data_IF_993596773262
#
_entry.id   IF_993596773262
#
_cell.length_a   1.000
_cell.length_b   1.000
_cell.length_c   1.000
_cell.angle_alpha   90.00
_cell.angle_beta   90.00
_cell.angle_gamma   90.00
#
_symmetry.space_group_name_H-M   'P 1'
#
loop_
_entity.id
_entity.type
_entity.pdbx_description
1 polymer ?
#
# COMPACT_ATOMS: atom_id res chain seq x y z
N UNK A 1 -3.67 -4.04 -10.64
CA UNK A 1 -3.31 -5.13 -9.61
C UNK A 1 -4.31 -5.15 -8.37
N UNK A 2 -4.46 -6.53 -8.16
CA UNK A 2 -5.81 -6.53 -7.17
C UNK A 2 -5.50 -7.62 -6.29
N UNK A 3 -5.89 -7.24 -4.87
CA UNK A 3 -5.76 -8.14 -3.80
C UNK A 3 -4.85 -7.82 -2.77
N UNK A 4 -4.74 -8.53 -1.60
CA UNK A 4 -4.25 -7.94 -0.77
C UNK A 4 -2.45 -7.83 -1.42
N UNK A 5 -1.79 -7.29 -0.59
CA UNK A 5 -0.05 -7.12 -0.64
C UNK A 5 0.40 -7.65 -0.23
N UNK A 6 1.27 -8.88 -0.57
CA UNK A 6 2.07 -9.87 0.48
C UNK A 6 2.28 -11.10 -0.10
N UNK A 7 2.30 -12.35 0.40
CA UNK A 7 2.59 -13.26 0.48
C UNK A 7 1.58 -13.88 1.54
N UNK A 8 0.80 -14.49 0.86
CA UNK A 8 -0.67 -15.20 1.37
C UNK A 8 -0.82 -16.21 1.48
N UNK A 9 0.69 -17.14 1.57
CA UNK A 9 0.93 -18.89 1.40
C UNK A 9 0.20 -19.40 0.25
N UNK A 10 0.07 -20.71 0.73
CA UNK A 10 0.05 -21.70 -0.65
C UNK A 10 -1.43 -21.52 -1.27
N UNK A 11 -2.34 -21.29 -0.56
CA UNK A 11 -3.71 -21.50 -1.42
C UNK A 11 -4.04 -20.07 -2.02
N UNK A 12 -3.73 -18.79 -1.47
CA UNK A 12 -4.23 -17.58 -1.92
C UNK A 12 -2.97 -16.67 -2.76
N UNK A 13 -3.32 -16.49 -4.07
CA UNK A 13 -2.00 -15.79 -4.37
C UNK A 13 -2.13 -14.24 -4.14
N UNK A 14 -0.96 -13.25 -3.72
CA UNK A 14 -1.11 -12.39 -3.31
C UNK A 14 -0.41 -11.29 -4.10
N UNK A 15 -0.56 -10.20 -4.01
CA UNK A 15 -0.05 -9.13 -4.84
C UNK A 15 1.60 -8.94 -4.09
N UNK A 16 2.82 -9.59 -4.78
CA UNK A 16 4.27 -9.67 -4.52
C UNK A 16 5.04 -8.61 -5.76
N UNK A 17 5.88 -8.27 -5.89
CA UNK A 17 6.63 -8.56 -6.89
C UNK A 17 6.91 -9.19 -8.10
N UNK A 18 7.34 -10.37 -7.48
CA UNK A 18 6.91 -11.97 -8.37
C UNK A 18 6.26 -12.10 -9.07
N UNK A 19 5.35 -11.91 -8.66
CA UNK A 19 3.51 -12.39 -9.06
C UNK A 19 3.40 -11.29 -10.10
N UNK A 20 3.91 -9.88 -10.25
CA UNK A 20 3.41 -8.84 -10.74
C UNK A 20 4.72 -8.75 -11.99
N UNK A 21 5.86 -8.86 -11.65
CA UNK A 21 7.11 -8.48 -12.31
C UNK A 21 6.58 -8.34 -14.05
N UNK A 22 6.72 -9.55 -14.31
CA UNK A 22 6.61 -10.59 -16.15
C UNK A 22 5.17 -9.53 -16.69
N UNK A 23 3.88 -9.61 -16.26
CA UNK A 23 2.87 -8.55 -16.81
C UNK A 23 3.27 -6.83 -16.38
N UNK A 24 4.15 -6.48 -15.68
CA UNK A 24 4.69 -5.22 -15.33
C UNK A 24 5.34 -4.72 -16.75
N UNK A 25 6.63 -5.61 -16.84
CA UNK A 25 7.10 -5.91 -17.69
C UNK A 25 6.68 -5.51 -19.45
N UNK A 26 5.68 -6.64 -19.45
CA UNK A 26 5.02 -6.57 -20.66
C UNK A 26 4.42 -5.27 -20.80
N UNK A 27 3.77 -4.75 -19.87
CA UNK A 27 2.79 -4.25 -20.12
C UNK A 27 3.82 -2.59 -20.31
N UNK A 28 4.59 -2.54 -20.24
CA UNK A 28 5.46 -1.04 -20.41
C UNK A 28 6.31 -1.21 -21.84
N UNK A 29 6.39 -2.34 -22.11
CA UNK A 29 6.87 -2.86 -23.23
C UNK A 29 6.26 -2.94 -24.59
N UNK A 30 5.38 -3.65 -24.60
CA UNK A 30 4.57 -3.87 -25.64
C UNK A 30 3.59 -2.99 -26.93
N UNK A 31 4.31 -2.64 -27.52
CA UNK A 31 3.58 -2.24 -28.77
C UNK A 31 4.16 -0.74 -28.51
N UNK A 32 5.19 -0.33 -27.64
CA UNK A 32 5.74 0.65 -27.33
C UNK A 32 4.38 1.82 -27.15
N UNK A 33 3.98 1.43 -26.08
CA UNK A 33 2.61 2.34 -25.45
C UNK A 33 3.59 4.06 -25.07
N UNK A 34 2.24 4.89 -25.21
CA UNK A 34 2.33 6.10 -25.24
C UNK A 34 1.93 6.44 -23.65
N UNK A 35 0.79 5.68 -22.94
CA UNK A 35 0.49 5.76 -21.42
C UNK A 35 0.28 3.85 -21.09
N UNK A 36 0.64 4.29 -19.94
CA UNK A 36 0.35 2.30 -19.17
C UNK A 36 -0.72 3.18 -18.20
N UNK A 37 -2.04 2.29 -18.17
CA UNK A 37 -2.76 2.77 -16.91
C UNK A 37 -2.44 1.29 -15.85
N UNK A 38 -2.68 1.61 -15.00
CA UNK A 38 -2.37 0.73 -13.72
C UNK A 38 -3.72 0.83 -13.17
N UNK A 39 -4.51 -0.07 -12.94
CA UNK A 39 -6.26 -0.30 -12.12
C UNK A 39 -5.45 -1.05 -11.50
N UNK A 40 -5.54 -0.16 -9.61
CA UNK A 40 -6.16 -0.88 -8.59
C UNK A 40 -6.68 -1.18 -7.72
N UNK A 41 -6.92 -2.20 -6.98
CA UNK A 41 -7.99 -3.06 -6.15
C UNK A 41 -7.65 -3.06 -5.25
N UNK A 42 -7.09 -2.54 -4.37
CA UNK A 42 -5.86 -3.50 -2.81
C UNK A 42 -6.33 -2.95 -1.59
N UNK A 43 -6.78 -3.57 -0.31
CA UNK A 43 -6.53 -2.67 0.91
C UNK A 43 -5.40 -2.53 1.59
N UNK A 44 -4.29 -2.81 0.71
CA UNK A 44 -2.27 -2.86 1.19
C UNK A 44 -2.30 -4.01 1.72
N UNK A 45 -1.56 -4.27 2.45
CA UNK A 45 -0.43 -5.62 3.01
C UNK A 45 1.11 -4.91 3.39
N UNK A 46 1.75 -6.02 3.21
CA UNK A 46 3.08 -6.13 3.20
C UNK A 46 3.52 -4.73 2.60
N UNK A 47 4.35 -3.70 3.92
CA UNK A 47 5.05 -2.16 3.18
C UNK A 47 6.14 -2.46 2.30
N UNK A 48 7.19 -3.61 2.33
CA UNK A 48 8.09 -3.69 1.70
C UNK A 48 7.73 -4.45 -0.01
N UNK A 49 6.78 -5.17 0.04
CA UNK A 49 6.13 -5.92 -1.24
C UNK A 49 5.35 -4.38 -2.39
N UNK A 50 4.66 -3.95 -1.55
CA UNK A 50 4.55 -2.49 -1.87
C UNK A 50 4.98 -1.26 -2.37
N UNK A 51 6.09 -1.26 -1.52
CA UNK A 51 7.86 -0.39 -1.84
C UNK A 51 8.34 -0.60 -3.33
N UNK A 52 8.03 -2.31 -3.22
CA UNK A 52 8.97 -3.20 -4.38
C UNK A 52 8.54 -2.88 -5.62
N UNK A 53 6.59 -2.76 -5.07
CA UNK A 53 6.17 -3.26 -6.96
C UNK A 53 6.14 -1.49 -7.13
N UNK A 54 5.82 -0.50 -6.37
CA UNK A 54 6.37 0.78 -6.42
C UNK A 54 7.52 0.96 -7.08
N UNK A 55 8.23 0.87 -6.92
CA UNK A 55 10.02 1.11 -7.58
C UNK A 55 9.92 0.19 -8.66
N UNK A 56 9.40 -1.02 -9.37
CA UNK A 56 9.78 -1.68 -10.15
C UNK A 56 8.72 -0.64 -11.47
N UNK A 57 7.48 -0.30 -10.88
CA UNK A 57 6.63 1.12 -12.01
C UNK A 57 7.31 1.71 -12.17
N UNK A 58 7.96 3.09 -11.82
CA UNK A 58 8.72 4.02 -11.47
C UNK A 58 9.70 3.61 -12.28
N UNK A 59 10.52 2.34 -11.79
CA UNK A 59 11.51 1.93 -12.85
C UNK A 59 11.60 2.03 -14.25
N UNK A 60 10.38 1.37 -14.75
CA UNK A 60 9.70 0.99 -16.11
C UNK A 60 9.33 1.93 -16.63
N UNK A 61 8.29 3.15 -15.95
CA UNK A 61 8.22 4.24 -16.58
C UNK A 61 9.28 5.15 -16.91
N UNK A 62 9.96 5.46 -16.07
CA UNK A 62 11.79 6.04 -16.41
C UNK A 62 12.31 5.37 -17.50
N UNK A 63 12.11 3.90 -18.02
CA UNK A 63 13.26 3.39 -18.65
C UNK A 63 12.39 3.93 -19.70
N UNK A 64 11.45 3.04 -20.33
CA UNK A 64 10.23 3.23 -21.26
C UNK A 64 10.29 4.69 -21.84
N UNK A 65 10.51 6.08 -21.04
CA UNK A 65 9.77 6.95 -20.87
C UNK A 65 8.15 7.00 -21.31
N UNK A 66 7.46 6.50 -20.14
CA UNK A 66 6.00 6.41 -20.57
C UNK A 66 5.49 6.77 -19.18
N UNK A 67 4.50 7.84 -19.89
CA UNK A 67 3.37 8.56 -18.44
C UNK A 67 2.52 7.00 -18.06
N UNK A 68 2.30 7.30 -16.73
CA UNK A 68 1.72 6.41 -15.94
C UNK A 68 0.71 7.37 -15.53
N UNK A 69 -0.57 6.14 -15.76
CA UNK A 69 -1.82 6.68 -14.86
C UNK A 69 -2.26 5.70 -13.61
N UNK A 70 -2.57 6.14 -12.63
CA UNK A 70 -3.01 4.84 -11.77
C UNK A 70 -4.77 5.48 -11.32
N UNK A 71 -5.42 4.31 -11.43
CA UNK A 71 -6.56 4.48 -10.61
C UNK A 71 -7.15 3.26 -10.00
N UNK A 72 -7.70 4.17 -8.87
CA UNK A 72 -8.54 2.98 -7.71
C UNK A 72 -9.86 2.14 -8.22
N UNK A 73 -10.17 1.15 -8.41
CA UNK A 73 -11.35 0.45 -8.66
C UNK A 73 -12.03 0.72 -7.53
N UNK A 74 -12.26 -0.38 -6.65
CA UNK A 74 -13.33 0.02 -5.15
C UNK A 74 -12.26 0.44 -4.34
N UNK A 75 -11.23 0.20 -3.75
CA UNK A 75 -10.28 0.43 -2.89
C UNK A 75 -8.71 0.67 -3.36
N UNK A 76 -7.99 1.84 -2.85
CA UNK A 76 -6.88 1.87 -3.29
C UNK A 76 -5.85 2.24 -1.80
N UNK A 77 -6.16 1.39 -0.64
CA UNK A 77 -5.72 1.66 0.71
C UNK A 77 -4.34 1.47 1.32
N UNK A 78 -3.58 2.21 2.20
CA UNK A 78 -2.16 1.31 2.77
C UNK A 78 -1.22 1.43 1.91
N UNK A 79 -0.78 0.37 1.30
CA UNK A 79 -0.10 -0.21 0.49
C UNK A 79 -0.36 -0.03 -1.08
N UNK A 80 -1.70 -0.07 -1.15
CA UNK A 80 -2.68 0.24 -2.35
C UNK A 80 -2.63 1.42 -2.53
N UNK A 81 -2.54 2.59 -1.87
CA UNK A 81 -2.52 3.89 -2.00
C UNK A 81 -0.54 4.35 -2.33
N UNK A 82 0.22 3.15 -1.61
CA UNK A 82 1.48 3.26 -1.83
C UNK A 82 1.71 2.82 -3.82
N UNK A 83 1.10 2.09 -3.99
CA UNK A 83 0.99 1.81 -5.60
C UNK A 83 0.45 3.00 -6.41
N UNK A 84 -0.58 3.54 -6.04
CA UNK A 84 -1.57 4.61 -6.18
C UNK A 84 -0.54 5.70 -7.13
N UNK A 85 0.54 6.20 -5.96
CA UNK A 85 1.65 7.17 -6.17
C UNK A 85 2.82 6.08 -6.54
N UNK A 86 2.82 5.42 -7.39
CA UNK A 86 3.92 5.48 -8.45
C UNK A 86 3.22 5.87 -9.34
N UNK A 87 1.50 6.61 -10.11
CA UNK A 87 1.15 7.10 -11.43
C UNK A 87 1.77 8.44 -11.06
N UNK A 88 1.85 9.13 -12.31
CA UNK A 88 1.78 10.58 -12.31
C UNK A 88 0.58 11.34 -12.42
N UNK A 89 -0.72 10.63 -12.75
CA UNK A 89 -1.89 11.29 -12.94
C UNK A 89 -2.41 9.94 -11.19
N UNK A 90 -3.40 9.85 -10.70
CA UNK A 90 -3.74 9.37 -9.89
C UNK A 90 -5.46 9.77 -10.14
N UNK A 91 -6.46 8.67 -10.44
CA UNK A 91 -7.98 8.73 -10.41
C UNK A 91 -8.74 8.06 -9.46
N UNK A 92 -9.67 8.49 -9.06
CA UNK A 92 -10.72 7.40 -8.87
C UNK A 92 -11.58 7.58 -8.69
N UNK A 93 -13.13 6.52 -9.04
CA UNK A 93 -14.15 7.18 -8.82
C UNK A 93 -14.90 8.04 -7.74
N UNK A 94 -15.77 8.21 -7.43
CA UNK A 94 -16.15 9.05 -5.99
C UNK A 94 -16.31 8.60 -5.17
N UNK A 95 -16.84 6.89 -5.21
CA UNK A 95 -16.98 6.15 -4.35
C UNK A 95 -15.73 5.00 -3.64
N UNK A 96 -14.73 5.39 -4.62
CA UNK A 96 -13.49 4.57 -4.30
C UNK A 96 -12.92 4.75 -2.58
N UNK A 97 -12.42 3.87 -1.98
CA UNK A 97 -11.74 4.17 -0.71
C UNK A 97 -10.43 4.31 -1.15
N UNK A 98 -9.94 5.61 -0.89
CA UNK A 98 -8.43 5.69 -0.72
C UNK A 98 -8.05 6.22 0.49
N UNK A 99 -6.24 6.35 0.60
CA UNK A 99 -5.65 6.80 1.84
C UNK A 99 -5.46 5.69 3.13
N UNK A 100 -5.85 5.71 3.77
CA UNK A 100 -5.38 5.03 5.34
C UNK A 100 -3.80 5.02 5.25
N UNK A 101 -3.11 5.90 4.92
CA UNK A 101 -1.62 6.17 5.25
C UNK A 101 -1.19 6.06 6.67
N UNK A 102 -0.97 4.78 6.78
CA UNK A 102 -0.62 4.59 8.53
C UNK A 102 -0.20 2.79 8.59
N UNK A 103 0.59 2.75 9.91
CA UNK A 103 1.32 1.53 10.22
C UNK A 103 0.45 0.48 11.36
N UNK A 104 -0.16 -0.26 11.22
CA UNK A 104 -1.07 -1.20 12.45
C UNK A 104 -0.37 -2.28 13.05
N UNK A 105 0.29 -3.17 13.72
CA UNK A 105 0.25 -4.12 13.93
C UNK A 105 -0.74 -4.74 15.24
N UNK A 106 -1.55 -5.84 15.13
CA UNK A 106 -2.44 -6.45 15.99
C UNK A 106 -2.33 -7.54 16.11
N UNK A 107 -2.14 -7.77 17.60
CA UNK A 107 -1.99 -9.62 17.85
C UNK A 107 -3.09 -9.30 19.39
N UNK A 108 -3.44 -10.64 19.87
CA UNK A 108 -3.96 -10.85 21.00
C UNK A 108 -3.34 -11.50 22.16
N UNK A 109 -3.78 -11.71 23.18
CA UNK A 109 -2.70 -11.78 24.40
C UNK A 109 -3.80 -12.65 25.05
N UNK A 110 -2.86 -14.09 24.96
CA UNK A 110 -3.87 -15.40 25.78
C UNK A 110 -3.13 -16.11 27.13
N UNK A 111 -2.24 -14.72 27.81
CA UNK A 111 -1.63 -15.27 29.17
C UNK A 111 -2.17 -15.33 30.38
N UNK A 112 -3.58 -14.70 30.51
CA UNK A 112 -4.83 -14.98 31.59
C UNK A 112 -5.62 -16.23 30.99
N UNK A 113 -6.03 -16.12 29.73
CA UNK A 113 -6.70 -17.61 29.17
C UNK A 113 -5.70 -18.83 29.79
N UNK A 114 -4.79 -19.27 29.28
CA UNK A 114 -3.42 -20.51 29.61
C UNK A 114 -3.72 -20.23 31.28
N UNK A 115 -3.59 -19.28 32.17
CA UNK A 115 -3.44 -19.67 33.59
C UNK A 115 -4.49 -20.05 33.74
N UNK A 116 -6.07 -19.58 33.89
CA UNK A 116 -6.85 -19.97 34.46
C UNK A 116 -7.25 -21.35 33.87
N UNK A 117 -6.96 -22.37 32.47
CA UNK A 117 -6.85 -24.02 32.57
C UNK A 117 -5.95 -24.41 32.90
N UNK A 118 -4.86 -23.80 33.60
CA UNK A 118 -3.47 -24.66 34.25
C UNK A 118 -2.52 -24.90 32.92
N UNK A 119 -2.50 -24.45 32.12
CA UNK A 119 -1.82 -24.63 31.17
C UNK A 119 -0.03 -23.90 31.25
N UNK A 120 0.69 -24.23 31.78
CA UNK A 120 2.64 -23.53 31.55
C UNK A 120 3.52 -23.65 30.29
N UNK A 121 3.34 -22.66 30.20
CA UNK A 121 4.25 -22.13 28.71
C UNK A 121 5.76 -21.82 29.20
N UNK A 122 6.45 -23.21 28.29
CA UNK A 122 7.86 -23.34 28.48
C UNK A 122 9.14 -22.33 27.10
N UNK A 123 8.84 -21.31 27.16
CA UNK A 123 10.19 -20.90 26.19
C UNK A 123 11.48 -21.02 26.60
N UNK A 124 12.06 -21.43 25.63
CA UNK A 124 13.32 -21.49 25.80
C UNK A 124 14.57 -20.40 24.35
N UNK A 125 15.76 -19.75 24.80
CA UNK A 125 15.67 -18.56 23.87
C UNK A 125 17.04 -18.69 23.91
N UNK A 126 17.98 -18.66 22.98
CA UNK A 126 18.87 -17.36 22.68
C UNK A 126 18.85 -15.82 22.27
N UNK A 127 19.29 -15.20 23.23
CA UNK A 127 19.02 -13.45 22.57
C UNK A 127 17.95 -13.35 23.45
N UNK A 128 17.79 -12.12 24.18
CA UNK A 128 16.81 -11.91 25.44
C UNK A 128 15.93 -11.48 24.60
N UNK A 129 15.72 -10.86 23.35
CA UNK A 129 14.33 -10.19 22.49
C UNK A 129 13.53 -11.44 22.09
N UNK A 130 14.42 -12.70 21.57
CA UNK A 130 13.97 -13.75 20.70
C UNK A 130 11.93 -14.33 20.87
N UNK A 131 11.45 -13.88 22.09
CA UNK A 131 10.53 -14.44 22.40
C UNK A 131 9.37 -13.10 22.43
N UNK A 132 10.03 -12.04 21.62
CA UNK A 132 8.99 -10.71 21.41
C UNK A 132 7.74 -10.72 21.20
N UNK A 133 7.00 -9.81 21.70
CA UNK A 133 5.18 -9.87 21.78
C UNK A 133 4.58 -11.27 21.75
N UNK A 134 5.53 -12.46 22.65
CA UNK A 134 4.46 -13.82 22.79
C UNK A 134 3.09 -13.37 23.43
N UNK A 135 2.48 -14.05 22.62
CA UNK A 135 0.81 -13.58 22.97
C UNK A 135 0.41 -14.65 23.88
N UNK A 136 1.48 -15.39 24.72
CA UNK A 136 1.15 -15.86 25.93
C UNK A 136 1.89 -15.51 27.04
N UNK A 137 2.51 -14.32 27.02
CA UNK A 137 3.31 -13.97 27.90
C UNK A 137 2.78 -12.48 27.97
N UNK A 138 3.16 -11.76 29.22
CA UNK A 138 2.88 -10.30 29.48
C UNK A 138 3.49 -9.31 28.42
N UNK A 139 3.11 -8.50 27.85
CA UNK A 139 3.85 -7.48 27.26
C UNK A 139 4.40 -6.76 27.81
N UNK A 140 5.79 -6.41 27.48
CA UNK A 140 6.90 -5.52 28.17
C UNK A 140 6.77 -4.61 27.62
N UNK A 141 6.72 -3.13 28.62
CA UNK A 141 7.08 -1.81 27.93
C UNK A 141 8.25 -1.64 27.12
N UNK A 142 9.16 -2.15 27.27
CA UNK A 142 10.05 -2.56 26.20
C UNK A 142 9.71 -3.19 25.04
N UNK A 143 9.16 -3.72 24.56
CA UNK A 143 8.81 -4.29 23.94
C UNK A 143 8.12 -3.14 23.04
N UNK A 144 7.35 -2.88 23.79
CA UNK A 144 5.97 -1.82 23.32
C UNK A 144 6.74 -0.81 22.47
N UNK A 145 7.89 -0.31 23.56
CA UNK A 145 8.58 1.07 22.82
C UNK A 145 9.77 0.58 21.79
N UNK A 146 10.03 -0.87 21.73
CA UNK A 146 10.39 -1.25 20.25
C UNK A 146 9.92 -1.27 18.88
N UNK A 147 8.61 -2.20 19.38
CA UNK A 147 7.48 -1.75 18.16
C UNK A 147 7.37 -0.59 17.20
N UNK A 148 7.27 0.19 18.07
CA UNK A 148 7.15 1.62 18.09
C UNK A 148 7.70 2.70 17.07
N UNK A 149 9.30 1.97 17.74
CA UNK A 149 10.24 2.76 17.07
C UNK A 149 10.42 1.47 15.09
N UNK A 150 9.51 0.81 15.28
CA UNK A 150 9.88 -0.09 13.93
C UNK A 150 8.59 0.47 13.26
N UNK A 151 7.51 0.94 13.70
CA UNK A 151 6.62 1.27 13.26
C UNK A 151 6.50 2.49 12.83
N UNK A 152 7.28 3.68 13.17
CA UNK A 152 7.62 4.92 13.00
C UNK A 152 8.59 5.04 11.90
N UNK A 153 9.85 4.40 11.68
CA UNK A 153 10.52 4.12 10.52
C UNK A 153 9.71 3.46 9.31
N UNK A 154 8.92 2.33 9.54
CA UNK A 154 8.22 2.07 8.17
C UNK A 154 7.14 3.26 7.63
N UNK A 155 6.41 4.22 9.04
CA UNK A 155 5.23 5.20 8.43
C UNK A 155 6.12 6.14 7.85
N UNK A 156 7.86 6.36 8.43
CA UNK A 156 8.42 7.63 7.78
C UNK A 156 8.71 7.51 6.28
N UNK A 157 9.17 6.19 5.96
CA UNK A 157 9.07 5.74 4.55
C UNK A 157 8.00 5.53 4.04
N UNK A 158 6.84 5.62 4.34
CA UNK A 158 5.52 5.61 3.43
C UNK A 158 4.99 7.30 3.33
N UNK A 159 5.46 8.19 4.45
CA UNK A 159 5.11 9.33 4.20
C UNK A 159 5.87 10.02 3.43
N UNK A 160 7.14 9.83 3.44
CA UNK A 160 7.90 10.43 2.47
C UNK A 160 7.77 9.50 0.51
N UNK A 161 7.39 8.86 0.74
CA UNK A 161 6.68 8.09 -1.09
C UNK A 161 5.61 9.03 -0.77
N UNK A 162 4.66 9.15 -0.14
CA UNK A 162 3.74 9.69 -0.40
C UNK A 162 4.09 11.16 -0.75
N UNK A 163 4.70 11.87 -0.16
CA UNK A 163 5.09 13.11 -0.26
C UNK A 163 6.11 13.47 -1.59
N UNK A 164 6.59 12.36 -2.08
CA UNK A 164 7.52 12.42 -3.56
C UNK A 164 6.67 12.59 -4.53
N UNK A 165 5.25 12.13 -4.59
CA UNK A 165 4.37 11.92 -5.72
C UNK A 165 3.10 13.39 -5.01
N UNK A 166 3.27 13.75 -3.76
CA UNK A 166 1.77 14.23 -3.64
C UNK A 166 1.90 15.74 -3.00
N UNK A 167 3.18 15.65 -2.48
CA UNK A 167 3.66 17.26 -1.75
C UNK A 167 2.90 18.49 -1.71
N UNK A 168 3.12 19.17 -3.04
CA UNK A 168 2.19 20.52 -3.55
C UNK A 168 1.05 20.05 -3.43
N UNK A 169 0.09 18.89 -3.16
CA UNK A 169 -1.02 18.73 -3.47
C UNK A 169 -2.00 18.59 -1.94
N UNK A 170 -1.26 17.73 -0.91
CA UNK A 170 -1.65 17.67 0.37
C UNK A 170 -1.19 18.62 1.23
N UNK A 171 -2.24 18.75 2.70
CA UNK A 171 -1.64 19.03 3.56
C UNK A 171 -1.20 17.72 4.52
N UNK A 172 0.27 17.75 5.12
CA UNK A 172 0.24 16.36 5.54
C UNK A 172 -0.32 16.16 7.10
N UNK A 173 -0.59 16.98 7.67
CA UNK A 173 -1.34 16.83 9.29
C UNK A 173 -2.85 16.19 8.70
N UNK A 174 -3.48 16.63 7.49
CA UNK A 174 -4.69 15.88 7.48
C UNK A 174 -4.62 14.70 6.81
N UNK A 175 -3.62 14.24 6.38
CA UNK A 175 -3.57 12.71 5.71
C UNK A 175 -2.92 11.92 6.03
N UNK A 176 -2.02 12.02 7.29
CA UNK A 176 -1.19 11.05 7.84
C UNK A 176 -1.53 11.02 8.80
N UNK A 177 -2.67 10.69 9.37
CA UNK A 177 -3.40 9.67 10.70
C UNK A 177 -3.66 8.76 10.42
N UNK A 178 -3.66 7.55 9.57
CA UNK A 178 -4.57 6.34 9.57
C UNK A 178 -5.68 6.16 8.79
N UNK A 179 -6.54 7.64 8.66
CA UNK A 179 -7.72 7.57 7.98
C UNK A 179 -7.74 7.44 6.60
N UNK A 180 -9.14 7.29 6.69
CA UNK A 180 -9.62 7.16 4.63
C UNK A 180 -10.30 7.82 4.05
N UNK A 181 -10.39 7.77 3.16
CA UNK A 181 -11.32 8.99 2.14
C UNK A 181 -11.81 8.29 1.57
N UNK A 182 -13.51 8.52 0.61
CA UNK A 182 -14.29 8.70 -0.63
C UNK A 182 -13.05 9.22 -1.93
N UNK A 183 -12.84 8.62 -2.80
CA UNK A 183 -12.37 9.48 -4.00
C UNK A 183 -12.57 10.73 -3.96
N UNK A 184 -14.32 11.08 -3.74
CA UNK A 184 -14.27 12.75 -3.93
C UNK A 184 -14.02 13.88 -2.88
N UNK A 185 -14.02 12.99 -1.31
CA UNK A 185 -13.11 13.46 -0.44
C UNK A 185 -11.33 13.46 -0.44
N UNK A 186 -10.95 12.26 -1.37
CA UNK A 186 -9.80 12.11 -1.47
C UNK A 186 -9.14 13.31 -2.65
N UNK A 187 -9.98 13.73 -3.49
CA UNK A 187 -9.50 14.57 -4.48
C UNK A 187 -9.50 16.25 -3.95
N UNK A 188 -10.55 16.30 -3.07
CA UNK A 188 -10.85 17.38 -2.48
C UNK A 188 -9.81 17.81 -1.05
N UNK A 189 -8.59 16.71 -1.09
CA UNK A 189 -7.51 17.22 -0.47
C UNK A 189 -6.01 16.31 -0.46
N UNK A 190 -6.39 16.37 -1.77
CA UNK A 190 -5.41 16.29 -3.12
C UNK A 190 -4.35 14.74 -2.99
N UNK A 191 -5.17 13.89 -2.59
CA UNK A 191 -4.69 12.43 -3.22
C UNK A 191 -4.97 11.81 -4.29
N UNK A 192 -5.89 12.35 -4.64
CA UNK A 192 -6.52 11.83 -6.05
C UNK A 192 -6.32 13.34 -6.89
N UNK A 193 -6.25 12.61 -8.22
CA UNK A 193 -6.05 14.64 -9.11
C UNK A 193 -7.50 14.32 -9.95
N UNK A 194 -7.95 13.79 -10.03
CA UNK A 194 -9.59 13.43 -10.87
C UNK A 194 -10.59 12.11 -10.09
N UNK A 195 -11.87 12.55 -10.32
CA UNK A 195 -13.27 11.38 -10.38
C UNK A 195 -13.68 11.23 -11.19
N UNK A 196 -13.01 11.60 -12.74
CA UNK A 196 -13.45 11.00 -13.94
C UNK A 196 -13.22 9.55 -14.24
N UNK A 197 -14.45 9.22 -14.95
CA UNK A 197 -14.43 7.65 -15.51
C UNK A 197 -12.96 7.65 -16.51
N UNK A 198 -12.40 6.74 -16.17
CA UNK A 198 -11.07 6.30 -17.44
C UNK A 198 -11.29 6.59 -18.44
N UNK A 199 -11.91 6.01 -19.22
CA UNK A 199 -12.31 6.33 -20.62
C UNK A 199 -12.60 7.87 -20.99
N UNK A 200 -13.20 8.33 -20.30
CA UNK A 200 -13.50 9.82 -20.17
C UNK A 200 -12.25 10.99 -20.36
N UNK A 201 -11.49 10.44 -19.24
CA UNK A 201 -9.89 11.05 -18.96
C UNK A 201 -9.29 10.72 -19.95
N UNK A 202 -9.28 9.24 -20.57
CA UNK A 202 -8.61 9.24 -21.88
C UNK A 202 -8.81 9.89 -23.19
N UNK A 203 -10.05 9.80 -23.30
CA UNK A 203 -10.68 10.29 -24.68
C UNK A 203 -10.41 11.77 -24.48
N UNK A 204 -10.61 12.51 -23.62
CA UNK A 204 -9.89 13.91 -23.35
C UNK A 204 -8.47 14.23 -23.56
N UNK A 205 -7.78 13.33 -22.80
CA UNK A 205 -6.52 13.55 -23.04
C UNK A 205 -5.73 13.42 -24.08
N UNK A 206 -6.25 12.34 -25.04
CA UNK A 206 -5.11 11.83 -25.89
C UNK A 206 -6.45 11.60 -27.19
N UNK A 207 -7.33 11.49 -27.23
CA UNK A 207 -8.39 11.61 -28.34
C UNK A 207 -9.69 10.67 -28.19
N UNK A 208 -10.20 10.32 -29.26
CA UNK A 208 -11.23 9.38 -29.48
C UNK A 208 -10.72 8.17 -29.84
N UNK A 209 -9.88 7.80 -30.29
CA UNK A 209 -9.30 6.56 -30.87
C UNK A 209 -7.89 5.94 -30.28
N UNK A 210 -8.52 6.04 -29.15
CA UNK A 210 -7.42 5.08 -28.19
C UNK A 210 -7.85 3.36 -28.63
N UNK A 211 -6.62 2.59 -29.02
CA UNK A 211 -5.95 1.51 -28.98
C UNK A 211 -5.41 0.36 -28.02
#
# INVERSE_FOLDING_TARGET
>A
LRGVIGDLGRFQKGLTLENCSNILDKTFTYKKPNVVVIKINSPGGSPVQSELIYDRIKTLSNKNKVKVITIAEDVAASGGYMLMCAGDILLANKSSIVGSIGVISASFGFKKLIDKVGIKRRVFTKGDRKSFLDPFEEVSKKDVTKLIKVQDSIFENFKNLVLKSRKKKIKPAQVFNGEFWTGEQGKNIGLVDSNENLNTYLEKQYGKNIK
#
